data_IF_556782305095
#
_entry.id   IF_556782305095
#
_cell.length_a   1.000
_cell.length_b   1.000
_cell.length_c   1.000
_cell.angle_alpha   90.00
_cell.angle_beta   90.00
_cell.angle_gamma   90.00
#
_symmetry.space_group_name_H-M   'P 1'
#
loop_
_entity.id
_entity.type
_entity.pdbx_description
1 polymer ?
#
# COMPACT_ATOMS: atom_id res chain seq x y z
N UNK A 1 22.00 -21.35 -64.05
CA UNK A 1 20.41 -21.38 -63.13
C UNK A 1 20.68 -21.67 -62.11
N UNK A 2 19.63 -21.18 -61.00
CA UNK A 2 19.68 -20.51 -59.87
C UNK A 2 19.85 -21.92 -58.60
N UNK A 3 20.52 -21.52 -57.77
CA UNK A 3 20.13 -22.18 -56.03
C UNK A 3 19.93 -20.91 -55.50
N UNK A 4 18.49 -20.43 -55.01
CA UNK A 4 18.83 -19.61 -54.08
C UNK A 4 17.07 -19.69 -52.78
N UNK A 5 16.70 -20.71 -52.60
CA UNK A 5 15.28 -20.59 -51.85
C UNK A 5 15.65 -21.44 -50.46
N UNK A 6 16.09 -21.33 -49.57
CA UNK A 6 15.83 -21.76 -48.03
C UNK A 6 16.42 -21.32 -47.04
N UNK A 7 16.08 -19.95 -46.84
CA UNK A 7 16.45 -19.26 -45.17
C UNK A 7 15.15 -17.96 -44.98
N UNK A 8 14.30 -18.95 -44.73
CA UNK A 8 12.83 -17.73 -44.50
C UNK A 8 12.30 -18.08 -43.00
N UNK A 9 11.85 -19.18 -42.90
CA UNK A 9 11.34 -19.77 -41.77
C UNK A 9 11.50 -19.86 -40.77
N UNK A 10 12.45 -19.37 -40.35
CA UNK A 10 12.89 -19.51 -38.66
C UNK A 10 13.31 -18.41 -37.95
N UNK A 11 12.90 -17.63 -38.58
CA UNK A 11 12.68 -16.27 -37.68
C UNK A 11 11.39 -15.73 -37.16
N UNK A 12 10.15 -16.29 -37.92
CA UNK A 12 8.64 -15.89 -37.60
C UNK A 12 8.49 -16.66 -36.35
N UNK A 13 8.97 -17.91 -36.58
CA UNK A 13 8.62 -19.23 -35.52
C UNK A 13 9.55 -18.90 -34.54
N UNK A 14 10.51 -18.26 -33.56
CA UNK A 14 11.45 -17.90 -32.81
C UNK A 14 10.85 -16.82 -32.02
N UNK A 15 10.39 -15.33 -32.64
CA UNK A 15 9.68 -14.35 -32.17
C UNK A 15 8.13 -15.02 -31.91
N UNK A 16 7.83 -15.97 -32.54
CA UNK A 16 6.28 -16.23 -31.95
C UNK A 16 6.45 -16.93 -30.46
N UNK A 17 7.41 -17.81 -30.41
CA UNK A 17 7.76 -18.82 -29.45
C UNK A 17 7.99 -17.94 -28.20
N UNK A 18 8.84 -16.93 -28.43
CA UNK A 18 8.95 -15.53 -27.35
C UNK A 18 8.30 -14.73 -27.22
N UNK A 19 7.21 -14.47 -28.00
CA UNK A 19 5.76 -13.75 -27.93
C UNK A 19 5.10 -14.45 -26.96
N UNK A 20 4.70 -15.58 -27.00
CA UNK A 20 4.27 -16.91 -26.40
C UNK A 20 4.50 -17.01 -25.24
N UNK A 21 5.97 -17.57 -25.01
CA UNK A 21 6.75 -17.64 -23.38
C UNK A 21 6.48 -16.41 -22.39
N UNK A 22 7.06 -14.84 -23.31
CA UNK A 22 6.88 -13.93 -22.31
C UNK A 22 5.61 -13.76 -21.72
N UNK A 23 3.85 -14.06 -22.64
CA UNK A 23 2.84 -13.56 -22.38
C UNK A 23 2.62 -14.65 -20.95
N UNK A 24 3.28 -16.13 -21.15
CA UNK A 24 2.81 -17.32 -19.77
C UNK A 24 3.95 -16.61 -19.28
N UNK A 25 4.46 -15.39 -18.54
CA UNK A 25 5.36 -15.28 -17.18
C UNK A 25 4.46 -14.55 -16.51
N UNK A 26 3.23 -13.60 -16.71
CA UNK A 26 2.74 -13.09 -15.77
C UNK A 26 1.12 -13.68 -16.08
N UNK A 27 1.17 -15.08 -16.39
CA UNK A 27 -0.29 -15.62 -16.56
C UNK A 27 -1.58 -15.61 -14.85
N UNK A 28 -0.24 -16.87 -14.26
CA UNK A 28 -0.26 -16.86 -13.09
C UNK A 28 -0.37 -16.02 -12.29
N UNK A 29 -1.42 -15.63 -11.35
CA UNK A 29 -1.63 -14.70 -10.49
C UNK A 29 -2.33 -14.92 -9.40
N UNK A 30 -1.80 -14.05 -7.74
CA UNK A 30 -2.30 -14.35 -6.46
C UNK A 30 -3.25 -13.11 -6.36
N UNK A 31 -4.74 -13.19 -5.52
CA UNK A 31 -4.84 -11.70 -4.85
C UNK A 31 -4.43 -11.37 -3.91
N UNK A 32 -4.59 -10.03 -3.84
CA UNK A 32 -4.14 -9.52 -2.21
C UNK A 32 -4.67 -8.46 -2.29
N UNK A 33 -5.15 -8.88 -0.82
CA UNK A 33 -6.45 -7.44 -0.26
C UNK A 33 -5.17 -6.56 0.51
N UNK A 34 -5.85 -4.97 0.13
CA UNK A 34 -5.25 -3.84 0.39
C UNK A 34 -6.32 -3.14 0.65
N UNK A 35 -6.52 -2.90 2.65
CA UNK A 35 -7.08 -1.75 2.96
C UNK A 35 -9.00 -2.22 2.30
N UNK A 36 -9.62 -1.65 1.44
CA UNK A 36 -11.06 -2.44 0.86
C UNK A 36 -11.01 -2.55 -0.70
N UNK A 37 -9.81 -2.77 -0.85
CA UNK A 37 -9.89 -3.12 -2.71
C UNK A 37 -8.58 -4.40 -2.79
N UNK A 38 -9.14 -4.84 -3.57
CA UNK A 38 -8.27 -5.83 -4.54
C UNK A 38 -7.46 -5.80 -5.86
N UNK A 39 -6.20 -6.50 -5.45
CA UNK A 39 -5.45 -6.35 -6.69
C UNK A 39 -4.57 -7.84 -6.99
N UNK A 40 -4.80 -7.88 -8.27
CA UNK A 40 -3.58 -9.62 -8.65
C UNK A 40 -2.51 -9.26 -8.93
N UNK A 41 -1.28 -9.98 -8.55
CA UNK A 41 -0.32 -9.49 -8.93
C UNK A 41 0.64 -10.80 -9.46
N UNK A 42 1.74 -11.08 -9.70
CA UNK A 42 2.14 -12.57 -10.69
C UNK A 42 2.59 -13.07 -9.61
N UNK A 43 2.86 -14.46 -9.35
CA UNK A 43 3.62 -15.03 -8.31
C UNK A 43 4.71 -14.97 -8.76
N UNK A 44 5.71 -14.49 -9.43
CA UNK A 44 6.73 -13.74 -9.88
C UNK A 44 7.08 -13.04 -9.06
N UNK A 45 6.19 -12.18 -8.14
CA UNK A 45 6.23 -10.85 -7.67
C UNK A 45 6.34 -11.35 -5.81
N UNK A 46 7.48 -10.98 -5.10
CA UNK A 46 7.16 -11.28 -3.88
C UNK A 46 6.89 -9.86 -3.04
N UNK A 47 5.62 -10.59 -1.82
CA UNK A 47 5.53 -8.76 -1.12
C UNK A 47 6.58 -9.07 0.07
N UNK A 48 7.43 -7.64 -0.22
CA UNK A 48 8.35 -6.87 0.94
C UNK A 48 7.73 -6.47 1.92
N UNK A 49 6.53 -5.42 1.62
CA UNK A 49 6.13 -4.57 2.60
C UNK A 49 4.93 -4.48 2.05
N UNK A 50 3.92 -4.18 3.24
CA UNK A 50 2.18 -3.59 3.82
C UNK A 50 2.62 -2.39 4.38
N UNK A 51 1.93 -1.26 4.10
CA UNK A 51 1.13 -0.19 4.91
C UNK A 51 0.11 -0.16 5.76
N UNK A 52 -0.16 0.03 6.90
CA UNK A 52 -1.29 -0.07 7.07
C UNK A 52 -1.99 0.83 8.10
N UNK A 53 -2.17 1.99 7.55
CA UNK A 53 -2.61 3.39 8.30
C UNK A 53 -3.99 3.57 8.36
N UNK A 54 -4.63 3.31 9.50
CA UNK A 54 -6.08 3.52 10.11
C UNK A 54 -5.64 3.89 11.35
N UNK A 55 -7.33 5.17 11.53
CA UNK A 55 -7.46 5.92 12.40
C UNK A 55 -6.06 6.93 13.12
N UNK A 56 -5.13 5.87 13.45
CA UNK A 56 -3.69 6.48 13.80
C UNK A 56 -2.87 7.16 12.93
N UNK A 57 -1.94 8.00 13.03
CA UNK A 57 -1.11 8.50 11.97
C UNK A 57 0.29 7.58 11.55
N UNK A 58 0.51 6.63 12.81
CA UNK A 58 1.12 5.52 13.09
C UNK A 58 0.43 4.47 12.07
N UNK A 59 -0.70 4.20 12.14
CA UNK A 59 -1.30 3.02 11.65
C UNK A 59 -1.32 2.07 12.64
N UNK A 60 -2.08 0.70 12.11
CA UNK A 60 -1.91 -0.37 12.31
C UNK A 60 -0.63 -1.09 12.65
N UNK A 61 -0.12 -1.69 13.36
CA UNK A 61 1.04 -2.66 13.80
C UNK A 61 0.68 -4.15 13.78
N UNK A 62 1.37 -5.22 13.19
CA UNK A 62 0.59 -5.99 13.77
C UNK A 62 2.32 -6.63 13.89
N UNK A 63 2.03 -7.97 15.27
CA UNK A 63 3.02 -8.20 15.68
C UNK A 63 3.04 -9.78 15.77
N UNK A 64 4.12 -10.91 15.24
CA UNK A 64 3.72 -12.12 15.80
C UNK A 64 4.76 -11.76 17.50
N UNK A 65 3.54 -12.73 18.14
CA UNK A 65 3.64 -12.73 19.61
C UNK A 65 2.77 -13.24 20.47
N UNK A 66 3.09 -13.42 21.84
CA UNK A 66 2.15 -13.84 22.61
C UNK A 66 1.31 -13.02 23.20
N UNK A 67 0.67 -13.75 23.89
CA UNK A 67 -0.44 -12.39 24.78
C UNK A 67 0.18 -12.42 25.85
N UNK A 68 1.33 -12.80 27.06
CA UNK A 68 2.08 -12.42 27.60
C UNK A 68 3.19 -11.77 27.82
N UNK A 69 3.41 -11.57 26.32
CA UNK A 69 4.36 -10.27 25.84
C UNK A 69 3.42 -9.11 25.35
N UNK A 70 2.42 -9.30 25.15
CA UNK A 70 1.36 -8.06 24.80
C UNK A 70 1.13 -7.45 26.45
N UNK A 71 0.93 -8.21 27.07
CA UNK A 71 0.63 -7.93 28.62
C UNK A 71 2.05 -6.82 29.23
N UNK A 72 2.88 -7.55 29.22
CA UNK A 72 4.25 -6.85 29.44
C UNK A 72 4.26 -5.72 28.84
N UNK A 73 4.43 -5.65 27.74
CA UNK A 73 4.11 -4.25 27.07
C UNK A 73 3.12 -3.36 27.23
N UNK A 74 1.87 -3.58 28.04
CA UNK A 74 0.62 -3.35 28.31
C UNK A 74 1.38 -2.56 29.93
N UNK A 75 2.01 -3.39 30.66
CA UNK A 75 2.60 -3.09 31.76
C UNK A 75 3.51 -2.47 31.85
N UNK A 76 4.56 -2.26 31.20
CA UNK A 76 5.80 -1.67 30.90
C UNK A 76 5.25 0.14 30.52
N UNK A 77 4.08 -0.10 29.44
CA UNK A 77 3.64 1.58 29.10
C UNK A 77 2.81 2.25 29.85
N UNK A 78 2.05 1.25 31.23
CA UNK A 78 1.57 1.67 31.98
C UNK A 78 2.01 2.21 33.08
N UNK A 79 3.27 1.64 33.80
CA UNK A 79 3.87 1.66 34.47
C UNK A 79 5.34 3.19 33.72
N UNK A 80 5.56 3.22 32.93
CA UNK A 80 6.59 4.31 32.07
C UNK A 80 5.40 5.71 32.46
N UNK A 81 3.95 5.60 31.76
CA UNK A 81 3.07 6.75 32.10
C UNK A 81 2.64 7.13 33.31
N UNK A 82 3.06 6.29 34.29
CA UNK A 82 1.79 6.50 35.56
C UNK A 82 3.62 7.37 36.69
N UNK A 83 4.73 6.35 36.07
CA UNK A 83 5.70 7.32 36.86
C UNK A 83 6.59 8.39 36.18
N UNK A 84 5.45 9.07 34.73
CA UNK A 84 6.25 10.06 34.23
C UNK A 84 6.25 11.38 35.21
N UNK A 85 7.18 12.12 35.77
CA UNK A 85 7.21 13.40 36.30
C UNK A 85 7.05 14.56 35.62
N UNK A 86 7.24 14.80 34.64
CA UNK A 86 7.24 15.90 33.61
C UNK A 86 5.94 15.87 33.23
N UNK A 87 4.50 16.82 33.82
CA UNK A 87 3.31 17.44 33.84
C UNK A 87 3.02 17.69 32.20
N UNK A 88 4.33 17.90 31.52
CA UNK A 88 5.04 18.38 30.12
C UNK A 88 4.79 17.60 28.96
N UNK A 89 5.17 16.44 29.84
CA UNK A 89 4.90 15.09 28.86
C UNK A 89 3.91 14.13 29.29
N UNK A 90 3.13 12.94 28.45
CA UNK A 90 2.32 12.46 28.34
C UNK A 90 2.46 11.32 30.01
N UNK A 91 1.28 11.94 31.04
CA UNK A 91 1.16 11.17 31.86
C UNK A 91 -0.30 10.05 31.64
N UNK A 92 -0.60 9.04 32.42
CA UNK A 92 -1.51 8.36 32.29
C UNK A 92 -2.88 8.92 32.67
N UNK A 93 -3.73 9.25 32.35
CA UNK A 93 -5.56 8.94 32.36
C UNK A 93 -6.01 8.62 32.83
N UNK A 94 -6.16 7.02 31.78
CA UNK A 94 -7.17 6.14 31.76
C UNK A 94 -6.63 4.81 31.48
N UNK A 95 -7.25 3.73 31.65
CA UNK A 95 -7.26 2.39 31.08
C UNK A 95 -8.41 2.41 31.18
N UNK A 96 -8.66 1.40 29.84
CA UNK A 96 -9.71 1.02 29.49
C UNK A 96 -9.99 -0.72 29.19
N UNK A 97 -10.65 -1.52 29.29
CA UNK A 97 -10.79 -2.78 29.25
C UNK A 97 -10.08 -3.41 30.20
N UNK A 98 -9.66 -3.22 31.46
CA UNK A 98 -8.76 -3.62 32.39
C UNK A 98 -8.70 -4.85 32.79
N UNK A 99 -9.88 -5.40 32.57
CA UNK A 99 -10.21 -7.01 32.83
C UNK A 99 -10.38 -7.78 31.76
N UNK A 100 -10.41 -7.43 30.37
CA UNK A 100 -10.11 -8.24 29.41
C UNK A 100 -9.08 -8.54 28.98
N UNK A 101 -8.66 -9.74 29.12
CA UNK A 101 -6.80 -10.21 29.09
C UNK A 101 -6.44 -10.00 27.13
N UNK A 102 -7.52 -9.59 26.23
CA UNK A 102 -7.50 -10.22 25.18
C UNK A 102 -6.68 -8.31 24.28
N UNK A 103 -7.53 -7.07 25.49
CA UNK A 103 -7.45 -6.17 24.54
C UNK A 103 -7.06 -5.26 25.77
N UNK A 104 -6.81 -4.18 25.46
CA UNK A 104 -6.50 -2.82 25.65
C UNK A 104 -6.06 -1.53 25.26
N UNK A 105 -7.17 -0.58 25.73
CA UNK A 105 -6.90 0.83 25.21
C UNK A 105 -6.37 2.01 26.30
N UNK A 106 -5.08 2.34 26.48
CA UNK A 106 -4.70 3.52 27.57
C UNK A 106 -4.38 4.47 26.89
N UNK A 107 -5.01 5.76 27.65
CA UNK A 107 -4.90 7.15 27.00
C UNK A 107 -4.23 7.92 28.37
N UNK A 108 -3.34 8.83 27.53
CA UNK A 108 -2.46 9.39 28.49
C UNK A 108 -2.84 10.72 27.97
N UNK A 109 -2.41 12.02 28.77
CA UNK A 109 -2.40 12.94 28.35
C UNK A 109 -1.19 14.05 28.46
N UNK A 110 -1.19 14.81 28.31
CA UNK A 110 -0.12 15.84 28.76
C UNK A 110 -0.69 17.53 28.39
N UNK A 111 -0.01 18.31 29.37
CA UNK A 111 -0.55 20.20 29.15
C UNK A 111 0.40 20.95 28.59
N UNK A 112 0.76 21.24 27.93
CA UNK A 112 1.34 22.51 27.57
C UNK A 112 0.92 23.86 27.02
N UNK A 113 0.95 24.87 27.54
CA UNK A 113 0.92 26.53 27.16
C UNK A 113 -0.59 26.30 27.48
N UNK A 114 -1.46 25.31 28.31
CA UNK A 114 -2.96 25.87 28.88
C UNK A 114 -3.61 24.99 27.99
N UNK A 115 -3.13 24.47 27.09
CA UNK A 115 -3.90 22.98 25.80
C UNK A 115 -3.40 21.51 26.61
N UNK A 116 -4.32 20.76 26.86
CA UNK A 116 -3.92 19.40 26.51
C UNK A 116 -4.29 18.95 25.48
N UNK A 117 -3.57 18.09 25.29
CA UNK A 117 -3.44 16.83 24.28
C UNK A 117 -3.14 15.75 24.74
N UNK A 118 -3.75 14.71 24.16
CA UNK A 118 -4.43 13.06 24.57
C UNK A 118 -3.21 12.21 23.66
N UNK A 119 -2.75 11.19 24.00
CA UNK A 119 -2.55 10.09 23.28
C UNK A 119 -3.61 8.67 23.47
N UNK A 120 -3.48 7.91 22.86
CA UNK A 120 -4.06 7.05 22.96
C UNK A 120 -3.40 5.71 22.12
N UNK A 121 -2.74 4.63 22.94
CA UNK A 121 -2.36 3.56 22.85
C UNK A 121 -3.29 1.81 22.90
N UNK A 122 -3.07 1.18 21.63
CA UNK A 122 -4.29 0.26 21.79
C UNK A 122 -3.35 -1.33 21.61
N UNK A 123 -3.96 -2.17 21.95
CA UNK A 123 -3.49 -3.14 22.49
C UNK A 123 -4.42 -4.67 22.04
N UNK A 124 -4.42 -5.05 21.45
CA UNK A 124 -5.24 -6.27 21.06
C UNK A 124 -5.01 -7.89 20.58
N UNK A 125 -4.49 -8.55 21.18
CA UNK A 125 -4.17 -10.44 20.88
C UNK A 125 -5.10 -10.86 19.93
N UNK A 126 -5.01 -11.06 18.92
CA UNK A 126 -5.23 -11.68 17.98
C UNK A 126 -5.22 -13.23 17.80
N UNK A 127 -6.24 -13.81 16.64
CA UNK A 127 -5.83 -15.62 16.86
C UNK A 127 -4.30 -16.12 16.43
N UNK A 128 -4.02 -16.76 16.44
CA UNK A 128 -2.61 -17.69 15.41
C UNK A 128 -1.46 -16.96 15.92
N UNK A 129 -1.35 -16.36 17.58
CA UNK A 129 -0.17 -15.69 17.74
C UNK A 129 0.43 -14.50 17.15
N UNK A 130 -0.62 -13.61 16.97
CA UNK A 130 -0.40 -11.89 16.44
C UNK A 130 -0.98 -11.38 17.25
N UNK A 131 -0.93 -9.75 17.08
CA UNK A 131 -1.71 -8.80 18.05
C UNK A 131 -1.52 -7.73 17.40
N UNK A 132 -2.64 -6.58 17.18
CA UNK A 132 -2.63 -5.47 16.88
C UNK A 132 -2.46 -4.28 17.35
N UNK A 133 -1.36 -3.24 17.10
CA UNK A 133 -1.31 -2.33 18.14
C UNK A 133 -1.48 -0.73 17.40
N UNK A 134 -1.77 0.00 17.71
CA UNK A 134 -2.17 1.23 17.46
C UNK A 134 -1.16 2.56 18.62
N UNK A 135 -0.62 3.88 17.94
CA UNK A 135 -0.15 4.80 19.07
C UNK A 135 -0.28 5.77 18.32
N UNK A 136 -1.07 6.66 19.03
CA UNK A 136 -0.81 8.03 18.21
C UNK A 136 -1.30 8.99 19.38
N UNK A 137 -0.32 10.32 19.57
CA UNK A 137 -0.82 11.31 20.06
C UNK A 137 -1.01 12.50 19.72
N UNK A 138 -1.57 13.78 20.45
CA UNK A 138 -1.50 15.08 20.03
C UNK A 138 -3.29 15.39 19.89
N UNK A 139 -4.03 14.42 20.09
CA UNK A 139 -5.51 14.54 19.87
C UNK A 139 -6.24 15.88 20.87
N UNK A 140 -6.65 16.44 20.18
CA UNK A 140 -7.15 17.96 21.07
C UNK A 140 -8.16 17.30 21.94
N UNK A 141 -8.51 18.23 23.00
CA UNK A 141 -9.29 18.01 24.66
C UNK A 141 -10.49 17.60 23.60
N UNK A 142 -10.73 18.65 22.68
CA UNK A 142 -12.50 18.97 21.97
C UNK A 142 -13.07 17.63 21.46
N UNK A 143 -11.92 16.98 20.79
CA UNK A 143 -12.37 15.74 20.03
C UNK A 143 -12.28 14.40 20.65
N UNK A 144 -11.30 14.49 21.61
CA UNK A 144 -10.90 12.91 22.49
C UNK A 144 -11.90 12.20 22.80
N UNK A 145 -13.22 12.62 23.42
CA UNK A 145 -14.44 11.39 23.26
C UNK A 145 -14.85 11.27 22.11
N UNK A 146 -14.79 11.27 20.61
CA UNK A 146 -14.64 10.45 19.56
C UNK A 146 -14.47 9.82 19.38
N UNK A 147 -12.59 10.35 18.83
CA UNK A 147 -11.83 9.96 19.25
C UNK A 147 -11.65 8.41 20.12
N UNK A 148 -12.16 8.37 21.26
CA UNK A 148 -12.15 7.33 22.40
C UNK A 148 -13.27 6.05 21.79
N UNK A 149 -14.40 7.09 21.05
CA UNK A 149 -15.35 5.50 20.69
C UNK A 149 -14.42 5.44 19.54
N UNK A 150 -14.39 6.13 18.29
CA UNK A 150 -13.25 5.52 17.51
C UNK A 150 -12.84 4.11 17.83
N UNK A 151 -11.82 4.47 18.71
CA UNK A 151 -10.89 3.25 19.26
C UNK A 151 -11.32 1.95 19.83
N UNK A 152 -12.46 2.44 20.58
CA UNK A 152 -13.59 1.50 21.34
C UNK A 152 -14.27 0.71 20.36
N UNK A 153 -14.78 1.16 18.95
CA UNK A 153 -15.65 0.21 17.73
C UNK A 153 -14.37 -0.15 16.95
N UNK A 154 -13.13 0.37 16.81
CA UNK A 154 -12.45 -0.40 16.24
C UNK A 154 -11.69 -1.93 16.37
N UNK A 155 -11.23 -1.32 18.39
CA UNK A 155 -11.25 -3.03 19.31
C UNK A 155 -11.79 -3.93 19.24
N UNK A 156 -13.37 -3.90 18.89
CA UNK A 156 -14.16 -4.51 18.83
C UNK A 156 -14.46 -5.31 17.40
N UNK A 157 -14.12 -4.81 16.56
CA UNK A 157 -14.37 -4.77 14.99
C UNK A 157 -12.94 -5.30 14.73
N UNK A 158 -11.41 -4.95 15.07
CA UNK A 158 -10.45 -5.62 14.63
C UNK A 158 -10.30 -7.36 15.17
N UNK A 159 -9.76 -7.91 13.78
CA UNK A 159 -9.67 -9.68 13.91
C UNK A 159 -8.24 -9.75 13.40
N UNK A 160 -7.69 -11.35 13.58
CA UNK A 160 -7.11 -11.99 12.80
C UNK A 160 -7.71 -12.39 11.06
N UNK A 161 -6.75 -11.83 10.40
CA UNK A 161 -6.72 -12.68 8.80
C UNK A 161 -5.77 -13.11 8.25
N UNK A 162 -5.15 -14.48 7.74
CA UNK A 162 -4.66 -14.21 7.17
C UNK A 162 -4.06 -13.75 6.08
N UNK A 163 -2.67 -13.82 5.55
CA UNK A 163 -2.46 -12.80 4.64
C UNK A 163 -2.91 -13.48 3.00
N UNK A 164 -3.41 -14.34 2.92
CA UNK A 164 -4.01 -14.75 1.57
C UNK A 164 -5.22 -15.04 1.14
N UNK A 165 -6.18 -14.87 2.72
CA UNK A 165 -7.72 -14.73 2.77
C UNK A 165 -8.02 -13.38 2.28
N UNK A 166 -8.94 -13.37 1.38
CA UNK A 166 -9.92 -12.36 1.26
C UNK A 166 -11.40 -12.65 2.01
N UNK A 167 -11.88 -11.49 2.93
CA UNK A 167 -12.74 -11.75 3.69
C UNK A 167 -13.92 -11.20 2.87
N UNK A 168 -14.70 -11.76 2.84
CA UNK A 168 -16.29 -11.71 1.98
C UNK A 168 -17.01 -10.10 2.62
N UNK A 169 -17.09 -10.19 4.10
CA UNK A 169 -17.53 -9.41 5.02
C UNK A 169 -16.77 -7.78 4.53
N UNK A 170 -17.57 -6.37 4.75
CA UNK A 170 -16.91 -5.24 4.30
C UNK A 170 -16.20 -5.20 5.28
N UNK A 171 -14.93 -4.22 5.30
CA UNK A 171 -14.31 -3.73 6.35
C UNK A 171 -12.74 -3.28 5.47
N UNK A 172 -11.77 -3.21 6.51
CA UNK A 172 -9.96 -3.09 6.26
C UNK A 172 -9.48 -4.04 6.34
N UNK A 173 -8.98 -4.60 5.14
CA UNK A 173 -7.47 -5.02 5.17
C UNK A 173 -5.97 -4.76 5.59
N UNK A 174 -5.51 -5.48 6.64
CA UNK A 174 -3.72 -4.98 6.61
C UNK A 174 -3.28 -6.06 7.03
N UNK A 175 -1.78 -5.66 6.93
CA UNK A 175 -0.97 -7.28 7.53
C UNK A 175 -1.40 -8.37 8.48
N UNK A 176 -1.94 -9.59 7.82
CA UNK A 176 -2.25 -10.54 8.90
C UNK A 176 -3.81 -10.14 10.08
N UNK A 177 -4.41 -9.14 9.31
CA UNK A 177 -5.48 -8.84 10.12
C UNK A 177 -6.87 -8.26 9.17
N UNK A 178 -8.03 -7.53 10.10
CA UNK A 178 -9.17 -7.32 9.49
C UNK A 178 -10.06 -6.58 10.43
N UNK A 179 -10.29 -5.54 9.86
CA UNK A 179 -10.82 -4.38 11.08
C UNK A 179 -13.06 -4.43 9.90
N UNK A 180 -13.59 -4.85 10.45
CA UNK A 180 -15.10 -5.26 10.25
C UNK A 180 -15.71 -3.42 10.10
N UNK A 181 -15.91 -3.34 9.28
CA UNK A 181 -17.02 -2.35 9.11
C UNK A 181 -18.20 -1.70 7.63
N UNK A 182 -18.71 -0.78 7.31
CA UNK A 182 -18.48 -0.72 5.96
C UNK A 182 -18.24 0.63 5.10
N UNK A 183 -17.25 1.08 5.79
CA UNK A 183 -16.86 2.29 5.33
C UNK A 183 -18.03 3.49 4.60
N UNK A 184 -18.56 3.63 5.85
CA UNK A 184 -19.38 4.79 5.38
C UNK A 184 -18.96 6.14 5.86
N UNK A 185 -18.88 5.64 6.97
CA UNK A 185 -18.27 6.64 8.07
C UNK A 185 -17.10 7.55 7.34
N UNK A 186 -16.55 8.44 7.60
CA UNK A 186 -15.42 8.94 7.05
C UNK A 186 -14.31 8.69 7.92
N UNK A 187 -13.33 7.95 7.34
CA UNK A 187 -11.74 7.82 8.12
C UNK A 187 -10.63 7.79 8.01
N UNK A 188 -9.66 7.70 8.72
CA UNK A 188 -8.57 7.59 8.23
C UNK A 188 -7.81 6.28 7.56
N UNK A 189 -7.91 6.23 6.93
CA UNK A 189 -7.28 4.81 5.68
C UNK A 189 -6.28 4.94 5.06
N UNK A 190 -5.04 4.71 4.65
CA UNK A 190 -4.39 4.13 4.54
C UNK A 190 -3.48 2.96 3.83
N UNK A 191 -3.65 2.08 2.64
CA UNK A 191 -3.12 0.87 2.66
C UNK A 191 -1.93 0.75 1.96
N UNK A 192 -0.96 0.19 1.18
CA UNK A 192 -0.18 -0.13 0.43
C UNK A 192 0.65 -1.47 0.13
N UNK A 193 0.99 -1.91 -0.91
CA UNK A 193 1.54 -3.23 -0.69
C UNK A 193 2.80 -3.03 -1.78
N UNK A 194 3.94 -3.25 -1.27
CA UNK A 194 5.31 -3.17 -2.23
C UNK A 194 5.80 -4.90 -2.23
N UNK A 195 5.84 -5.00 -3.97
CA UNK A 195 6.24 -5.92 -4.23
C UNK A 195 7.84 -5.95 -5.17
N UNK A 196 8.47 -6.96 -4.74
CA UNK A 196 9.47 -7.42 -6.12
C UNK A 196 9.78 -8.54 -6.89
N UNK A 197 9.91 -8.01 -8.00
CA UNK A 197 9.85 -9.29 -9.05
C UNK A 197 10.89 -10.24 -8.78
N UNK A 198 11.10 -11.77 -8.49
CA UNK A 198 11.56 -12.66 -7.99
C UNK A 198 13.64 -12.73 -8.60
N UNK A 199 13.32 -12.93 -9.56
CA UNK A 199 14.41 -13.09 -10.90
C UNK A 199 15.16 -11.65 -11.55
N UNK A 200 13.92 -10.70 -10.95
CA UNK A 200 14.60 -8.55 -11.59
C UNK A 200 14.71 -8.21 -10.03
N UNK A 201 15.73 -8.13 -9.02
CA UNK A 201 15.56 -7.91 -8.17
C UNK A 201 15.00 -5.83 -7.83
N UNK A 202 15.46 -5.44 -9.34
CA UNK A 202 15.69 -4.03 -9.41
C UNK A 202 14.51 -3.42 -10.05
N UNK A 203 13.51 -5.03 -10.28
CA UNK A 203 11.34 -4.23 -10.55
C UNK A 203 10.71 -4.41 -9.72
N UNK A 204 10.23 -3.27 -9.22
CA UNK A 204 9.34 -3.28 -7.85
C UNK A 204 8.34 -2.25 -8.34
N UNK A 205 7.03 -2.86 -7.46
CA UNK A 205 5.87 -2.43 -7.89
C UNK A 205 5.14 -2.07 -6.50
N UNK A 206 4.17 -1.10 -6.55
CA UNK A 206 4.35 -0.31 -5.62
C UNK A 206 2.62 -0.19 -6.09
N UNK A 207 1.49 -0.47 -5.02
CA UNK A 207 0.35 -0.01 -4.97
C UNK A 207 -0.21 0.83 -3.85
N UNK A 208 -0.54 1.24 -3.99
CA UNK A 208 -0.92 2.17 -2.65
C UNK A 208 -2.44 3.19 -3.09
N UNK A 209 -3.08 3.23 -1.58
CA UNK A 209 -4.62 3.65 -1.40
C UNK A 209 -4.81 5.02 0.10
N UNK A 210 -5.12 6.11 -0.18
CA UNK A 210 -5.02 6.62 0.89
C UNK A 210 -6.73 7.89 0.58
N UNK A 211 -7.18 7.50 1.50
CA UNK A 211 -8.67 8.12 1.66
C UNK A 211 -8.23 9.67 1.80
N UNK A 212 -7.37 10.03 2.48
CA UNK A 212 -7.19 11.65 3.20
C UNK A 212 -5.92 11.60 2.12
N UNK A 213 -5.75 12.51 1.24
CA UNK A 213 -4.73 13.27 0.55
C UNK A 213 -5.42 14.47 0.07
N UNK A 214 -3.46 15.11 0.08
CA UNK A 214 -3.54 16.60 -0.30
C UNK A 214 -4.57 16.67 -1.69
N UNK A 215 -5.32 18.12 -1.71
CA UNK A 215 -5.91 18.02 -3.07
C UNK A 215 -4.91 18.32 -4.28
N UNK A 216 -4.72 17.33 -5.26
CA UNK A 216 -4.15 17.72 -6.36
C UNK A 216 -4.03 17.58 -7.49
N UNK A 217 -3.42 18.27 -8.78
CA UNK A 217 -3.65 18.16 -10.22
C UNK A 217 -3.75 16.65 -10.35
N UNK A 218 -4.44 16.27 -11.21
CA UNK A 218 -4.56 14.98 -12.43
C UNK A 218 -3.26 14.32 -12.31
N UNK A 219 -2.83 13.21 -12.83
CA UNK A 219 -1.44 12.87 -12.97
C UNK A 219 -0.29 13.44 -14.04
N UNK A 220 -1.48 13.95 -15.47
CA UNK A 220 -1.08 14.11 -16.30
C UNK A 220 -0.82 15.39 -16.27
N UNK A 221 -1.52 15.70 -15.55
CA UNK A 221 -1.69 17.04 -15.08
C UNK A 221 -0.17 18.12 -14.48
N UNK A 222 -0.05 16.95 -13.47
CA UNK A 222 1.46 17.19 -12.81
C UNK A 222 2.74 16.66 -13.48
N UNK A 223 2.28 15.58 -14.53
CA UNK A 223 3.47 15.60 -15.18
C UNK A 223 4.14 16.44 -16.38
N UNK A 224 3.47 17.09 -17.19
CA UNK A 224 3.15 18.40 -17.82
C UNK A 224 3.55 19.67 -17.03
N UNK A 225 2.77 19.81 -16.34
CA UNK A 225 3.44 21.00 -15.05
C UNK A 225 5.05 20.98 -15.06
N UNK A 226 5.06 19.44 -14.73
CA UNK A 226 6.75 19.67 -13.85
C UNK A 226 7.50 19.75 -15.30
N UNK A 227 7.24 19.84 -16.61
CA UNK A 227 8.45 19.93 -17.86
C UNK A 227 9.32 18.76 -18.00
N UNK A 228 8.95 17.87 -17.34
CA UNK A 228 10.31 17.01 -17.03
C UNK A 228 10.34 15.88 -18.54
N UNK A 229 9.16 15.64 -19.05
CA UNK A 229 9.28 14.75 -20.57
C UNK A 229 9.62 15.88 -21.53
N UNK A 230 9.15 17.46 -21.65
CA UNK A 230 10.00 18.65 -22.77
C UNK A 230 11.39 18.02 -21.91
N UNK A 231 11.96 18.12 -21.53
CA UNK A 231 13.48 18.19 -20.68
C UNK A 231 14.12 16.93 -20.88
N UNK A 232 13.11 15.77 -21.13
CA UNK A 232 14.26 14.34 -21.32
C UNK A 232 13.30 13.69 -22.58
N UNK A 233 12.56 14.11 -23.28
CA UNK A 233 11.67 14.21 -24.56
C UNK A 233 12.75 13.21 -25.35
N UNK A 234 13.30 13.99 -25.81
CA UNK A 234 14.72 13.29 -27.01
C UNK A 234 15.04 12.11 -26.52
N UNK A 235 15.74 11.87 -25.30
CA UNK A 235 15.95 10.73 -24.35
C UNK A 235 15.00 9.78 -24.41
N UNK A 236 13.74 10.35 -24.26
CA UNK A 236 12.65 8.69 -24.73
C UNK A 236 13.00 7.45 -25.59
N UNK A 237 12.55 6.29 -24.69
CA UNK A 237 12.47 5.09 -25.68
C UNK A 237 11.20 4.96 -26.18
N UNK A 238 10.39 4.83 -25.05
CA UNK A 238 8.41 4.83 -25.54
C UNK A 238 7.99 6.22 -24.27
N UNK A 239 6.72 6.67 -24.78
CA UNK A 239 5.70 7.67 -23.73
C UNK A 239 4.51 7.19 -24.10
N UNK A 240 3.64 6.72 -23.42
CA UNK A 240 2.01 6.72 -23.72
C UNK A 240 1.69 7.32 -22.44
N UNK A 241 0.38 7.77 -22.44
CA UNK A 241 0.16 8.85 -21.61
C UNK A 241 -1.59 8.69 -21.97
N UNK A 242 -1.78 8.44 -20.61
CA UNK A 242 -3.70 8.89 -21.63
C UNK A 242 -4.80 8.50 -20.37
N UNK A 243 -5.92 8.66 -20.35
CA UNK A 243 -7.16 8.14 -19.04
C UNK A 243 -7.17 6.73 -19.43
N UNK A 244 -7.05 6.38 -18.62
CA UNK A 244 -7.55 4.74 -18.23
C UNK A 244 -8.46 4.44 -17.19
N UNK A 245 -9.48 4.15 -17.58
CA UNK A 245 -10.54 3.19 -17.15
C UNK A 245 -10.57 2.16 -16.25
N UNK A 246 -10.16 1.72 -14.78
CA UNK A 246 -10.44 0.20 -14.69
C UNK A 246 -11.65 -0.07 -13.72
N UNK A 247 -12.38 -0.79 -13.68
CA UNK A 247 -13.42 -1.69 -13.17
C UNK A 247 -14.19 -0.48 -12.79
N UNK A 248 -14.86 1.01 -13.05
CA UNK A 248 -15.66 1.89 -12.79
C UNK A 248 -14.77 2.95 -11.92
N UNK A 249 -13.03 2.64 -11.94
CA UNK A 249 -12.16 3.40 -11.40
C UNK A 249 -11.82 4.59 -12.70
N UNK A 250 -12.22 6.07 -12.20
CA UNK A 250 -11.93 6.48 -13.64
C UNK A 250 -10.19 7.17 -13.02
N UNK A 251 -9.37 6.47 -14.15
CA UNK A 251 -7.68 6.90 -13.61
C UNK A 251 -7.24 7.43 -15.03
N UNK A 252 -6.22 7.95 -14.84
CA UNK A 252 -5.22 8.30 -15.98
C UNK A 252 -3.82 7.52 -15.74
N UNK A 253 -3.29 7.20 -16.78
CA UNK A 253 -1.78 6.42 -17.06
C UNK A 253 -0.63 7.14 -17.54
N UNK A 254 0.40 6.85 -17.27
CA UNK A 254 1.54 7.45 -17.75
C UNK A 254 2.62 6.36 -18.37
N UNK A 255 3.26 6.11 -19.09
CA UNK A 255 4.20 4.73 -19.28
C UNK A 255 4.93 5.11 -20.38
N UNK A 256 6.32 5.44 -19.04
CA UNK A 256 7.88 5.97 -19.78
C UNK A 256 8.66 5.09 -19.89
N UNK A 257 9.60 4.78 -20.79
CA UNK A 257 10.89 4.44 -21.06
C UNK A 257 11.79 5.32 -21.42
N UNK A 258 12.88 5.15 -20.65
CA UNK A 258 14.00 6.03 -20.56
C UNK A 258 15.28 5.59 -20.59
N UNK A 259 16.92 5.84 -21.18
CA UNK A 259 17.78 5.38 -20.54
C UNK A 259 18.33 4.90 -19.21
N UNK A 260 18.64 4.13 -18.90
CA UNK A 260 19.37 3.81 -17.78
C UNK A 260 20.19 5.40 -17.29
N UNK A 261 20.95 5.08 -16.25
CA UNK A 261 21.37 6.25 -15.40
C UNK A 261 23.14 6.42 -15.87
N UNK A 262 23.80 4.75 -15.94
CA UNK A 262 24.69 4.44 -17.34
C UNK A 262 24.68 4.37 -18.60
N UNK A 263 23.98 4.72 -19.48
CA UNK A 263 23.37 4.56 -20.82
C UNK A 263 23.51 3.53 -21.40
N UNK A 264 23.40 2.51 -20.45
CA UNK A 264 24.09 1.30 -21.29
C UNK A 264 22.85 0.43 -21.44
N UNK A 265 21.69 0.65 -21.01
CA UNK A 265 20.37 0.18 -21.34
C UNK A 265 19.17 0.98 -21.14
N UNK A 266 18.11 0.49 -20.52
CA UNK A 266 16.65 1.48 -20.48
C UNK A 266 15.97 0.78 -19.40
N UNK A 267 15.11 1.56 -18.71
CA UNK A 267 14.33 1.73 -17.58
C UNK A 267 13.17 2.23 -17.66
N UNK A 268 11.28 1.83 -17.17
CA UNK A 268 10.58 2.33 -16.97
C UNK A 268 10.48 2.83 -15.74
N UNK A 269 8.78 3.43 -16.09
CA UNK A 269 8.59 4.12 -14.97
C UNK A 269 7.35 4.25 -15.48
N UNK A 270 6.73 3.27 -14.89
CA UNK A 270 5.14 3.09 -15.23
C UNK A 270 3.88 3.38 -14.05
N UNK A 271 3.00 4.57 -14.22
CA UNK A 271 2.23 4.52 -13.17
C UNK A 271 0.76 4.86 -13.96
N UNK A 272 -0.22 4.29 -12.90
CA UNK A 272 -1.85 4.64 -13.26
C UNK A 272 -2.06 5.23 -11.92
N UNK A 273 -2.94 6.09 -11.74
CA UNK A 273 -3.47 7.19 -10.85
C UNK A 273 -4.96 7.57 -11.04
N UNK A 274 -5.77 7.07 -9.99
CA UNK A 274 -6.96 7.05 -10.04
C UNK A 274 -6.94 8.39 -8.33
N UNK A 275 -7.88 10.17 -8.60
CA UNK A 275 -7.73 10.45 -7.35
C UNK A 275 -8.61 9.91 -6.37
N UNK A 276 -9.84 9.51 -7.18
CA UNK A 276 -10.71 8.89 -6.18
C UNK A 276 -11.50 10.50 -5.05
N UNK A 277 -12.10 10.55 -4.23
CA UNK A 277 -13.19 10.92 -3.27
C UNK A 277 -12.61 11.66 -2.00
N UNK A 278 -11.68 12.82 -1.78
CA UNK A 278 -11.21 12.97 0.02
C UNK A 278 -11.99 12.49 0.47
N UNK A 279 -12.00 11.76 1.75
CA UNK A 279 -12.69 11.28 2.90
C UNK A 279 -13.55 10.12 3.06
N UNK A 280 -13.41 9.86 1.31
CA UNK A 280 -14.65 8.49 1.27
C UNK A 280 -13.77 7.31 0.86
N UNK A 281 -13.33 6.43 2.15
CA UNK A 281 -13.37 4.84 2.42
C UNK A 281 -13.55 4.02 1.00
N UNK A 282 -14.72 4.13 0.43
CA UNK A 282 -14.81 3.38 -0.71
C UNK A 282 -14.12 3.74 -2.11
N UNK A 283 -14.05 4.72 -2.10
CA UNK A 283 -13.22 6.05 -3.30
C UNK A 283 -12.46 6.39 -2.87
N UNK A 284 -11.52 6.06 -2.51
CA UNK A 284 -9.60 6.57 -2.41
C UNK A 284 -9.16 6.95 -3.39
N UNK A 285 -7.79 7.60 -3.25
CA UNK A 285 -6.97 7.43 -4.01
C UNK A 285 -6.40 6.30 -4.08
N UNK A 286 -6.20 5.90 -5.37
CA UNK A 286 -4.96 4.82 -5.35
C UNK A 286 -4.20 4.97 -6.65
N UNK A 287 -2.71 5.02 -6.77
CA UNK A 287 -1.84 4.50 -7.34
C UNK A 287 -0.75 3.85 -7.50
N UNK A 288 -0.48 3.12 -8.78
CA UNK A 288 0.36 1.68 -9.20
C UNK A 288 1.02 2.24 -9.56
N UNK A 289 2.18 2.03 -9.05
CA UNK A 289 3.82 2.62 -9.74
C UNK A 289 4.39 1.24 -10.03
N UNK A 290 4.94 1.11 -11.15
CA UNK A 290 6.00 -0.08 -11.24
C UNK A 290 6.86 0.14 -12.14
N UNK A 291 8.45 0.39 -11.49
CA UNK A 291 9.74 0.85 -11.68
C UNK A 291 10.24 -0.65 -12.09
N UNK A 292 11.27 -0.47 -13.45
CA UNK A 292 12.36 -1.05 -13.39
C UNK A 292 14.02 -0.58 -13.59
N UNK A 293 14.72 -1.64 -13.18
CA UNK A 293 16.22 -0.59 -13.05
C UNK A 293 16.37 -0.14 -11.82
N UNK A 294 15.26 0.09 -10.64
CA UNK A 294 15.26 0.98 -9.57
C UNK A 294 16.10 0.40 -8.73
N UNK A 295 17.68 0.47 -8.32
CA UNK A 295 18.37 0.12 -7.52
C UNK A 295 18.30 1.02 -6.23
N UNK A 296 19.38 1.01 -5.02
CA UNK A 296 19.81 1.96 -4.17
C UNK A 296 20.26 3.52 -4.59
N UNK A 297 19.68 3.94 -3.77
CA UNK A 297 20.56 5.70 -3.70
C UNK A 297 19.82 6.34 -4.56
N UNK A 298 18.72 5.98 -5.19
CA UNK A 298 17.53 6.55 -6.35
C UNK A 298 18.81 6.44 -7.62
N UNK A 299 19.17 5.44 -8.02
CA UNK A 299 20.18 5.40 -8.88
C UNK A 299 19.06 4.40 -9.92
N UNK A 300 19.48 4.52 -10.98
CA UNK A 300 18.29 3.66 -11.94
C UNK A 300 19.46 2.40 -13.42
N UNK A 301 19.37 1.52 -13.33
CA UNK A 301 20.51 0.98 -13.66
C UNK A 301 19.45 0.13 -15.52
N UNK A 302 20.15 -0.48 -15.93
CA UNK A 302 19.16 -1.16 -16.89
C UNK A 302 18.37 -2.27 -16.81
N UNK A 303 17.30 -1.99 -17.28
CA UNK A 303 15.65 -3.40 -16.73
C UNK A 303 16.41 -4.45 -17.22
N UNK A 304 15.96 -5.64 -16.28
CA UNK A 304 16.59 -6.76 -16.86
C UNK A 304 14.91 -7.49 -17.49
N UNK A 305 14.17 -6.72 -17.84
CA UNK A 305 12.94 -7.02 -18.48
C UNK A 305 12.95 -6.02 -19.84
N UNK A 306 12.79 -6.68 -21.19
CA UNK A 306 11.96 -6.29 -22.19
C UNK A 306 11.21 -5.19 -22.15
N UNK A 307 11.16 -3.86 -23.32
CA UNK A 307 9.95 -3.05 -23.12
C UNK A 307 8.34 -4.06 -23.15
N UNK A 308 8.66 -5.01 -24.03
CA UNK A 308 7.09 -5.65 -23.95
C UNK A 308 7.29 -6.74 -22.67
N UNK A 309 7.80 -7.14 -21.75
CA UNK A 309 7.77 -7.68 -20.73
C UNK A 309 7.50 -6.66 -19.19
N UNK A 310 8.18 -5.40 -19.61
CA UNK A 310 7.66 -4.12 -18.68
C UNK A 310 6.28 -4.34 -18.78
N UNK A 311 5.59 -3.93 -20.38
CA UNK A 311 3.79 -3.51 -20.74
C UNK A 311 3.54 -5.12 -19.99
N UNK A 312 3.56 -6.20 -20.09
CA UNK A 312 2.89 -7.14 -19.80
C UNK A 312 2.80 -7.22 -18.75
N UNK A 313 3.39 -7.24 -17.73
CA UNK A 313 3.47 -6.63 -16.23
C UNK A 313 2.49 -6.55 -15.60
N UNK A 314 2.55 -5.12 -16.03
CA UNK A 314 1.93 -3.53 -16.07
C UNK A 314 0.40 -4.01 -16.36
N UNK A 315 0.01 -4.15 -17.48
CA UNK A 315 -0.86 -4.63 -17.66
C UNK A 315 -1.73 -6.35 -17.08
N UNK A 316 -0.77 -7.39 -16.63
CA UNK A 316 -1.59 -8.29 -15.78
C UNK A 316 -2.22 -7.62 -14.49
N UNK A 317 -1.31 -6.43 -13.81
CA UNK A 317 -1.24 -6.01 -12.54
C UNK A 317 -2.72 -4.62 -12.43
N UNK A 318 -3.08 -3.78 -13.90
CA UNK A 318 -3.47 -2.66 -13.52
C UNK A 318 -4.90 -2.89 -13.58
N UNK A 319 -5.67 -3.74 -14.50
CA UNK A 319 -6.60 -3.99 -15.19
C UNK A 319 -7.72 -4.82 -13.85
N UNK A 320 -6.88 -5.23 -12.82
CA UNK A 320 -7.47 -6.23 -12.13
C UNK A 320 -7.94 -5.33 -10.78
N UNK A 321 -6.88 -4.22 -10.40
CA UNK A 321 -7.33 -3.19 -9.43
C UNK A 321 -9.02 -3.06 -9.33
N UNK A 322 -9.57 -3.05 -8.14
CA UNK A 322 -11.02 -3.21 -7.93
C UNK A 322 -11.15 -3.07 -6.63
N UNK A 323 -12.72 -2.64 -6.20
CA UNK A 323 -13.50 -2.87 -4.80
C UNK A 323 -12.97 -4.13 -3.82
N UNK A 324 -13.44 -4.66 -3.49
CA UNK A 324 -13.38 -5.38 -2.71
C UNK A 324 -15.13 -5.89 -2.71
N UNK A 325 -15.55 -7.31 -3.67
CA UNK A 325 -16.94 -7.42 -3.11
C UNK A 325 -17.10 -7.86 -2.05
N UNK A 326 -18.51 -7.14 -1.19
CA UNK A 326 -18.54 -7.68 0.11
C UNK A 326 -20.17 -8.31 -0.21
N UNK A 327 -21.08 -8.72 0.42
CA UNK A 327 -22.16 -9.66 0.72
C UNK A 327 -22.84 -8.67 1.49
#
# INVERSE_FOLDING_TARGET
MHPMLIASISLLALAANSYAAEQTMFEKTKTYCFGRYLVNVPNEAELKNEGNGYLSSSGIKTLKTTKADINKLITLKEFELTNEKDKKDYILSESQFKNNDQQRMIISSATRYGSTAYGIDTFKYLDQGYAATTSDRSYGAQYIKSVITEFEDYLNQVRYRPQNEIPKEPGFCFENGFVANDGKTQQVEAASLYFVLKNHPYVKIRIESNVYFKQEQSLLERIHASGIIKKIGQKLKYNKEGKRNINGLNGEEALTALPSDDETGIAHIFTWETLGEIGNPLLPSINLEIKTGESGGGQTLPSTLSNQEAMALYEAIVKTIRIRPSN
#
